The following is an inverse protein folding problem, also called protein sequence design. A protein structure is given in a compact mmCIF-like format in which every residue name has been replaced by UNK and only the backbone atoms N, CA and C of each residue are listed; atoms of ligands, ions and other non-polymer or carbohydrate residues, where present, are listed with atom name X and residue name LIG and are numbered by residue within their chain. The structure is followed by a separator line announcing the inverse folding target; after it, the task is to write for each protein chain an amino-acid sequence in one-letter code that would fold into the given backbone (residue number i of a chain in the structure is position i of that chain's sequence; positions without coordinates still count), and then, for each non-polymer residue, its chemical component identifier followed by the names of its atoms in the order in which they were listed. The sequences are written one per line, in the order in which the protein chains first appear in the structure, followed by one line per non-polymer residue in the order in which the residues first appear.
data_IF_244268164605
#
_entry.id   IF_244268164605
#
_cell.length_a   1.000
_cell.length_b   1.000
_cell.length_c   1.000
_cell.angle_alpha   90.00
_cell.angle_beta   90.00
_cell.angle_gamma   90.00
#
_symmetry.space_group_name_H-M   'P 1'
#
loop_
_entity.id
_entity.type
_entity.pdbx_description
1 polymer ?
#
# COMPACT_ATOMS: atom_id res chain seq x y z
N UNK A 1 -18.70 -7.94 15.78
CA UNK A 1 -18.88 -7.58 14.34
C UNK A 1 -19.90 -8.69 14.25
N UNK A 2 -20.76 -8.22 12.92
CA UNK A 2 -21.90 -9.03 11.97
C UNK A 2 -21.29 -9.70 11.34
N UNK A 3 -22.34 -11.18 10.97
CA UNK A 3 -21.51 -12.02 9.64
C UNK A 3 -21.76 -11.70 8.44
N UNK A 4 -22.97 -10.55 8.16
CA UNK A 4 -22.58 -10.41 6.71
C UNK A 4 -21.82 -9.24 6.51
N UNK A 5 -21.11 -8.43 7.55
CA UNK A 5 -19.99 -7.11 7.08
C UNK A 5 -19.06 -7.88 7.63
N UNK A 6 -18.44 -8.44 7.87
CA UNK A 6 -17.51 -9.73 8.14
C UNK A 6 -17.05 -10.46 6.69
N UNK A 7 -18.19 -10.67 5.89
CA UNK A 7 -17.92 -11.49 4.25
C UNK A 7 -17.63 -10.22 3.47
N UNK A 8 -18.44 -9.32 3.47
CA UNK A 8 -18.30 -7.93 2.89
C UNK A 8 -16.68 -7.59 3.05
N UNK A 9 -15.96 -7.41 4.30
CA UNK A 9 -15.11 -6.27 4.24
C UNK A 9 -13.89 -7.01 3.73
N UNK A 10 -13.81 -8.48 3.60
CA UNK A 10 -12.82 -9.30 3.61
C UNK A 10 -13.01 -9.62 1.95
N UNK A 11 -14.58 -9.37 1.30
CA UNK A 11 -14.07 -9.44 0.00
C UNK A 11 -13.87 -8.13 -1.11
N UNK A 12 -14.12 -7.25 -0.24
CA UNK A 12 -13.29 -5.90 -1.07
C UNK A 12 -12.28 -5.88 -2.04
N UNK A 13 -11.17 -6.43 -0.74
CA UNK A 13 -9.81 -6.75 -1.44
C UNK A 13 -9.74 -7.32 -2.60
N UNK A 14 -10.67 -8.69 -2.82
CA UNK A 14 -10.55 -9.59 -3.70
C UNK A 14 -11.31 -8.90 -5.18
N UNK A 15 -12.45 -8.28 -4.37
CA UNK A 15 -13.33 -7.32 -5.77
C UNK A 15 -12.38 -6.72 -6.26
N UNK A 16 -11.81 -5.41 -5.72
CA UNK A 16 -10.68 -4.63 -5.95
C UNK A 16 -9.50 -5.73 -6.86
N UNK A 17 -9.01 -6.44 -6.27
CA UNK A 17 -8.02 -6.95 -7.04
C UNK A 17 -8.88 -7.57 -8.37
N UNK A 18 -10.24 -8.19 -8.07
CA UNK A 18 -10.41 -8.59 -9.35
C UNK A 18 -10.32 -7.33 -10.80
N UNK A 19 -11.15 -5.99 -9.73
CA UNK A 19 -11.28 -5.17 -11.34
C UNK A 19 -10.05 -4.87 -11.57
N UNK A 20 -9.01 -4.50 -11.01
CA UNK A 20 -6.93 -3.96 -11.63
C UNK A 20 -6.79 -5.49 -12.34
N UNK A 21 -7.09 -6.64 -11.58
CA UNK A 21 -6.66 -7.85 -13.20
C UNK A 21 -7.85 -7.91 -14.49
N UNK A 22 -9.20 -7.73 -14.02
CA UNK A 22 -9.44 -7.70 -15.12
C UNK A 22 -9.43 -6.48 -16.21
N UNK A 23 -8.76 -5.49 -15.58
CA UNK A 23 -9.03 -4.16 -16.25
C UNK A 23 -7.43 -4.31 -16.94
N UNK A 24 -6.23 -4.58 -16.03
CA UNK A 24 -5.11 -5.06 -16.35
C UNK A 24 -5.40 -5.92 -17.70
N UNK A 25 -5.81 -6.81 -17.56
CA UNK A 25 -5.43 -7.57 -19.22
C UNK A 25 -5.91 -7.20 -20.55
N UNK A 26 -7.54 -6.18 -19.85
CA UNK A 26 -8.21 -5.41 -21.30
C UNK A 26 -7.27 -4.69 -21.66
N UNK A 27 -6.55 -3.81 -21.10
CA UNK A 27 -5.50 -2.48 -21.42
C UNK A 27 -4.43 -3.51 -22.10
N UNK A 28 -3.70 -4.19 -21.43
CA UNK A 28 -2.47 -5.19 -22.09
C UNK A 28 -3.23 -5.50 -23.33
N UNK A 29 -4.51 -6.49 -23.68
CA UNK A 29 -4.72 -7.10 -24.95
C UNK A 29 -4.93 -6.36 -25.99
N UNK A 30 -5.96 -4.72 -25.26
CA UNK A 30 -5.34 -3.53 -26.72
C UNK A 30 -4.08 -3.08 -26.79
N UNK A 31 -2.81 -2.97 -25.82
CA UNK A 31 -1.56 -2.97 -26.20
C UNK A 31 -1.44 -3.71 -27.76
N UNK A 32 -1.67 -4.78 -27.37
CA UNK A 32 -0.82 -5.77 -28.64
C UNK A 32 -1.78 -4.85 -30.29
N UNK A 33 -2.79 -3.87 -30.24
CA UNK A 33 -3.43 -3.16 -31.44
C UNK A 33 -2.79 -1.74 -31.62
N UNK A 34 -2.57 -1.05 -30.20
CA UNK A 34 -2.32 0.08 -29.91
C UNK A 34 -1.17 0.72 -29.95
N UNK A 35 0.25 -0.12 -29.42
CA UNK A 35 1.26 0.31 -29.07
C UNK A 35 1.82 0.21 -27.59
N UNK A 36 2.61 1.26 -27.44
CA UNK A 36 3.77 0.79 -26.01
C UNK A 36 3.21 1.25 -24.80
N UNK A 37 2.34 1.99 -24.79
CA UNK A 37 1.78 2.98 -23.62
C UNK A 37 1.21 1.96 -22.61
N UNK A 38 -0.03 1.02 -23.59
CA UNK A 38 -0.71 0.02 -23.25
C UNK A 38 0.17 -1.22 -22.28
N UNK A 39 0.80 -1.53 -22.58
CA UNK A 39 1.66 -2.36 -21.61
C UNK A 39 2.11 -1.89 -20.95
N UNK A 40 2.32 -1.08 -20.59
CA UNK A 40 2.97 -0.20 -19.28
C UNK A 40 1.86 -0.02 -18.20
N UNK A 41 1.13 0.41 -18.70
CA UNK A 41 -0.56 0.63 -18.17
C UNK A 41 -1.58 -0.45 -17.59
N UNK A 42 -0.61 -1.62 -18.62
CA UNK A 42 -1.88 -2.95 -18.08
C UNK A 42 -1.03 -4.10 -17.19
N UNK A 43 0.35 -3.79 -17.53
CA UNK A 43 1.27 -4.46 -16.10
C UNK A 43 1.10 -3.49 -14.97
N UNK A 44 0.81 -2.43 -14.89
CA UNK A 44 1.13 -2.03 -13.56
C UNK A 44 -0.57 -2.25 -13.06
N UNK A 45 -1.25 -2.19 -13.30
CA UNK A 45 -3.16 -2.58 -13.25
C UNK A 45 -2.99 -4.18 -12.85
N UNK A 46 -2.47 -5.09 -13.84
CA UNK A 46 -2.34 -6.54 -13.47
C UNK A 46 -1.55 -6.60 -12.33
N UNK A 47 -0.41 -6.16 -11.94
CA UNK A 47 0.30 -6.50 -10.67
C UNK A 47 -0.48 -5.84 -9.31
N UNK A 48 -0.74 -4.73 -9.62
CA UNK A 48 -1.77 -4.13 -8.14
C UNK A 48 -2.76 -5.43 -7.84
N UNK A 49 -3.15 -6.02 -7.89
CA UNK A 49 -3.66 -7.66 -7.51
C UNK A 49 -2.95 -7.75 -6.75
N UNK A 50 -1.62 -8.17 -6.71
CA UNK A 50 -0.68 -8.69 -5.62
C UNK A 50 -0.80 -7.68 -4.04
N UNK A 51 -1.02 -6.33 -4.41
CA UNK A 51 -1.52 -5.58 -3.10
C UNK A 51 -2.43 -5.94 -2.57
N UNK A 52 -3.55 -6.23 -3.45
CA UNK A 52 -5.18 -6.45 -3.58
C UNK A 52 -5.20 -7.69 -2.45
N UNK A 53 -4.52 -8.76 -2.69
CA UNK A 53 -4.39 -10.03 -2.02
C UNK A 53 -3.69 -9.93 -0.82
N UNK A 54 -2.24 -9.08 -0.77
CA UNK A 54 -1.97 -8.90 0.47
C UNK A 54 -2.98 -8.10 1.57
N UNK A 55 -3.83 -7.28 0.69
CA UNK A 55 -4.83 -6.72 1.77
C UNK A 55 -6.12 -7.57 2.04
N UNK A 56 -6.28 -8.44 1.45
CA UNK A 56 -6.91 -9.74 1.94
C UNK A 56 -6.77 -10.39 2.81
N UNK A 57 -5.31 -10.77 2.88
CA UNK A 57 -4.98 -11.28 3.99
C UNK A 57 -4.52 -10.74 5.04
N UNK A 58 -4.34 -9.24 5.06
CA UNK A 58 -4.60 -8.46 6.37
C UNK A 58 -6.26 -8.83 6.69
N UNK A 59 -6.93 -8.21 6.08
CA UNK A 59 -8.77 -8.05 6.56
C UNK A 59 -8.77 -9.49 6.94
N UNK A 60 -8.55 -10.65 6.55
CA UNK A 60 -8.83 -11.75 6.88
C UNK A 60 -7.97 -12.24 8.18
N UNK A 61 -7.48 -11.83 8.48
CA UNK A 61 -5.96 -11.93 9.46
C UNK A 61 -7.30 -11.22 10.96
N UNK A 62 -7.12 -9.74 10.89
CA UNK A 62 -8.18 -9.88 11.88
C UNK A 62 -9.78 -9.73 11.93
N UNK A 63 -10.59 -9.61 10.75
CA UNK A 63 -11.62 -10.19 10.72
C UNK A 63 -12.03 -11.88 11.50
N UNK A 64 -10.95 -12.71 11.48
CA UNK A 64 -11.20 -13.90 11.96
C UNK A 64 -10.93 -14.07 13.31
N UNK A 65 -9.90 -13.19 13.83
CA UNK A 65 -9.53 -12.71 15.43
C UNK A 65 -10.94 -12.22 16.01
N UNK A 66 -11.54 -11.48 14.84
CA UNK A 66 -12.75 -10.47 15.59
C UNK A 66 -14.33 -11.14 15.78
N UNK A 67 -13.63 -12.50 14.94
CA UNK A 67 -15.01 -12.99 15.16
C UNK A 67 -14.64 -14.53 15.69
N UNK A 68 -13.87 -14.67 16.72
CA UNK A 68 -13.16 -16.13 17.17
C UNK A 68 -13.15 -17.29 16.14
N UNK A 69 -12.60 -17.12 14.86
CA UNK A 69 -12.63 -17.98 13.60
C UNK A 69 -11.12 -18.41 13.82
N UNK A 70 -10.45 -17.15 14.07
CA UNK A 70 -8.78 -17.38 13.88
C UNK A 70 -8.04 -18.73 14.48
N UNK A 71 -7.76 -20.15 13.75
CA UNK A 71 -6.78 -21.08 14.11
C UNK A 71 -5.43 -20.79 13.48
N UNK A 72 -4.58 -22.26 13.77
CA UNK A 72 -3.25 -22.56 13.31
C UNK A 72 -3.22 -22.61 11.94
N UNK A 73 -4.10 -22.49 11.58
CA UNK A 73 -4.06 -23.09 9.91
C UNK A 73 -4.12 -21.82 9.58
N UNK A 74 -4.88 -20.76 9.39
CA UNK A 74 -5.05 -19.33 9.28
C UNK A 74 -3.79 -18.16 9.52
N UNK A 75 -3.03 -18.65 10.56
CA UNK A 75 -2.02 -18.17 11.14
C UNK A 75 -0.76 -17.99 10.49
N UNK A 76 -1.00 -19.21 9.54
CA UNK A 76 0.40 -19.65 8.67
C UNK A 76 -0.20 -19.41 7.20
N UNK A 77 -1.61 -19.78 6.69
CA UNK A 77 -1.59 -19.86 5.31
C UNK A 77 -1.66 -18.39 4.84
N UNK A 78 -2.32 -17.36 5.62
CA UNK A 78 -2.55 -16.11 5.30
C UNK A 78 -1.64 -15.25 4.85
N UNK A 79 -0.47 -15.15 5.95
CA UNK A 79 1.30 -14.41 6.12
C UNK A 79 1.59 -15.02 4.54
N UNK A 80 1.99 -16.64 4.53
CA UNK A 80 2.24 -17.31 3.44
C UNK A 80 2.10 -17.18 1.86
N UNK A 81 0.24 -16.45 1.84
CA UNK A 81 -0.29 -16.43 0.77
C UNK A 81 0.01 -15.08 0.03
N UNK A 82 0.07 -14.04 1.51
CA UNK A 82 0.75 -12.42 1.09
C UNK A 82 2.06 -12.49 0.58
N UNK A 83 2.99 -12.99 1.03
CA UNK A 83 4.54 -12.90 0.60
C UNK A 83 5.10 -13.81 -0.58
N UNK A 84 4.10 -14.95 -0.96
CA UNK A 84 4.57 -15.54 -1.91
C UNK A 84 3.86 -14.88 -3.28
N UNK A 85 2.79 -13.92 -2.80
CA UNK A 85 1.97 -13.22 -4.37
C UNK A 85 3.27 -11.74 -4.50
N UNK A 86 3.55 -11.48 -3.09
CA UNK A 86 4.47 -10.21 -3.37
C UNK A 86 6.03 -10.87 -3.92
N UNK A 87 6.06 -11.79 -3.38
CA UNK A 87 7.69 -12.75 -4.51
C UNK A 87 7.64 -13.12 -5.66
N UNK A 88 6.46 -13.39 -5.93
CA UNK A 88 5.95 -13.37 -7.63
C UNK A 88 6.00 -12.07 -8.63
N UNK A 89 5.16 -11.50 -8.07
CA UNK A 89 5.30 -9.69 -8.83
C UNK A 89 6.39 -9.54 -8.48
N UNK A 90 7.67 -9.61 -7.23
CA UNK A 90 9.06 -8.71 -7.73
C UNK A 90 9.62 -10.08 -8.53
N UNK A 91 9.31 -11.62 -8.65
CA UNK A 91 10.37 -12.27 -9.51
C UNK A 91 9.70 -11.55 -11.38
N UNK A 92 8.23 -11.30 -11.15
CA UNK A 92 8.06 -10.92 -12.65
C UNK A 92 8.20 -9.27 -13.27
N UNK A 93 8.68 -8.34 -11.75
CA UNK A 93 9.25 -7.69 -12.30
C UNK A 93 10.56 -7.64 -12.73
N UNK A 94 11.38 -8.38 -12.14
CA UNK A 94 12.65 -8.80 -13.08
C UNK A 94 13.06 -9.05 -14.02
N UNK A 95 11.89 -10.60 -14.15
CA UNK A 95 11.71 -10.79 -15.75
C UNK A 95 11.48 -9.76 -16.52
N UNK A 96 10.13 -8.91 -16.40
CA UNK A 96 9.97 -8.30 -17.45
C UNK A 96 10.85 -7.13 -17.65
N UNK A 97 12.00 -6.46 -16.93
CA UNK A 97 12.71 -5.62 -17.05
C UNK A 97 13.96 -5.81 -17.75
N UNK A 98 14.04 -7.55 -17.61
CA UNK A 98 15.17 -8.21 -17.80
C UNK A 98 15.09 -8.26 -19.41
N UNK A 99 13.60 -8.69 -20.30
CA UNK A 99 13.35 -8.90 -20.97
C UNK A 99 13.17 -6.99 -21.88
N UNK A 100 13.31 -5.76 -21.01
CA UNK A 100 13.24 -5.22 -21.30
C UNK A 100 14.52 -4.05 -21.67
N UNK A 101 15.76 -4.70 -21.62
CA UNK A 101 17.03 -4.52 -22.19
C UNK A 101 16.71 -3.62 -23.83
N UNK A 102 16.09 -4.79 -24.28
CA UNK A 102 15.31 -3.87 -26.26
C UNK A 102 14.21 -3.24 -26.20
N UNK A 103 13.34 -3.59 -25.31
CA UNK A 103 12.52 -2.75 -25.52
C UNK A 103 12.01 -2.20 -23.96
N UNK A 104 11.83 -0.95 -24.26
CA UNK A 104 11.43 0.15 -23.14
C UNK A 104 10.82 0.20 -22.17
N UNK A 105 9.45 0.34 -22.73
CA UNK A 105 8.21 -0.08 -22.24
C UNK A 105 8.42 -1.20 -20.94
N UNK A 106 8.52 -2.48 -21.50
CA UNK A 106 9.23 -3.56 -20.61
C UNK A 106 9.91 -3.24 -19.48
N UNK A 107 11.17 -2.30 -19.60
CA UNK A 107 11.72 -1.64 -18.85
C UNK A 107 11.23 -1.20 -17.71
N UNK A 108 10.16 -0.22 -18.06
CA UNK A 108 9.85 0.78 -17.29
C UNK A 108 9.00 0.18 -16.00
N UNK A 109 7.53 -0.50 -17.01
CA UNK A 109 7.00 -1.75 -16.21
C UNK A 109 7.17 -2.69 -15.37
N UNK A 110 8.54 -3.21 -15.45
CA UNK A 110 9.29 -4.54 -14.70
C UNK A 110 9.88 -3.68 -13.43
N UNK A 111 10.62 -2.43 -13.57
CA UNK A 111 10.74 -1.58 -12.46
C UNK A 111 9.80 -1.23 -11.32
N UNK A 112 8.64 -1.40 -12.31
CA UNK A 112 7.16 -0.68 -11.48
C UNK A 112 6.72 -1.82 -10.38
N UNK A 113 6.70 -2.81 -11.48
CA UNK A 113 5.92 -4.06 -11.01
C UNK A 113 6.65 -4.61 -9.82
N UNK A 114 8.34 -4.47 -10.35
CA UNK A 114 8.79 -5.01 -8.88
C UNK A 114 8.75 -4.41 -7.47
N UNK A 115 8.63 -2.81 -8.02
CA UNK A 115 8.56 -1.92 -6.59
C UNK A 115 6.84 -2.25 -5.93
N UNK A 116 6.18 -2.88 -6.83
CA UNK A 116 4.58 -3.32 -6.46
C UNK A 116 4.38 -4.38 -5.37
N UNK A 117 5.46 -5.19 -5.93
CA UNK A 117 6.03 -6.43 -5.23
C UNK A 117 6.75 -5.96 -3.53
N UNK A 118 7.63 -5.00 -3.56
CA UNK A 118 7.93 -4.76 -2.71
C UNK A 118 6.96 -3.99 -1.42
N UNK A 119 6.20 -3.38 -2.11
CA UNK A 119 5.16 -2.77 -1.05
C UNK A 119 4.00 -4.37 -0.80
N UNK A 120 4.04 -5.38 -1.91
CA UNK A 120 3.10 -6.85 -1.52
C UNK A 120 3.74 -7.16 -0.08
N UNK A 121 4.80 -7.17 -0.20
CA UNK A 121 5.64 -7.73 1.05
C UNK A 121 5.75 -6.54 2.72
N UNK A 122 5.61 -5.64 2.21
CA UNK A 122 5.29 -4.76 3.46
C UNK A 122 4.34 -4.28 3.94
N UNK A 123 3.03 -4.98 3.41
CA UNK A 123 1.37 -5.01 3.31
C UNK A 123 1.53 -6.66 4.51
N UNK A 124 2.31 -7.67 3.19
CA UNK A 124 1.95 -9.03 4.18
C UNK A 124 2.91 -8.65 5.32
N UNK A 125 3.73 -8.15 5.62
CA UNK A 125 3.89 -7.97 6.86
C UNK A 125 3.49 -7.32 7.65
N UNK A 126 2.33 -6.29 7.16
CA UNK A 126 1.24 -5.64 8.45
C UNK A 126 0.13 -6.91 8.57
N UNK A 127 -0.25 -7.58 7.70
CA UNK A 127 -0.97 -8.84 8.12
C UNK A 127 -0.65 -9.82 9.15
N UNK A 128 0.85 -10.06 9.07
CA UNK A 128 1.39 -11.07 10.12
C UNK A 128 1.93 -10.39 11.53
N UNK A 129 1.91 -9.37 11.53
CA UNK A 129 2.27 -8.18 12.66
C UNK A 129 0.72 -8.27 13.25
N UNK A 130 -0.19 -8.07 12.34
CA UNK A 130 -1.61 -8.49 12.97
C UNK A 130 -2.24 -9.88 13.33
N UNK A 131 -0.99 -10.66 13.46
CA UNK A 131 -1.78 -11.93 14.20
C UNK A 131 -1.96 -12.00 15.46
N UNK A 132 -1.68 -11.29 16.16
CA UNK A 132 -2.29 -11.26 17.83
C UNK A 132 -2.76 -10.00 17.78
N UNK A 133 -3.51 -9.17 17.09
CA UNK A 133 -4.17 -7.99 16.80
C UNK A 133 -5.22 -7.52 18.23
N UNK A 134 -5.94 -8.93 18.64
CA UNK A 134 -6.66 -8.77 20.05
C UNK A 134 -5.99 -8.16 21.30
N UNK A 135 -4.85 -8.31 21.34
CA UNK A 135 -3.79 -7.83 22.31
C UNK A 135 -3.77 -6.32 22.61
N UNK A 136 -4.28 -5.42 21.32
CA UNK A 136 -3.97 -4.29 21.19
C UNK A 136 -5.24 -3.84 22.15
N UNK A 137 -6.36 -3.91 22.17
CA UNK A 137 -6.93 -3.33 22.76
C UNK A 137 -7.29 -4.12 24.14
N UNK A 138 -6.79 -5.29 24.08
CA UNK A 138 -6.46 -5.89 25.81
C UNK A 138 -5.33 -4.95 26.52
N UNK A 139 -4.69 -4.62 25.87
CA UNK A 139 -3.21 -4.18 26.62
C UNK A 139 -3.72 -2.81 26.84
N UNK A 140 -4.46 -1.92 26.19
CA UNK A 140 -4.91 -0.27 26.00
C UNK A 140 -5.86 -0.69 27.26
N UNK A 141 -6.66 -1.28 27.74
CA UNK A 141 -7.48 -1.99 28.76
C UNK A 141 -7.17 -2.12 30.04
N UNK A 142 -6.19 -2.70 30.16
CA UNK A 142 -5.86 -4.04 31.39
C UNK A 142 -4.65 -3.36 31.90
N UNK A 143 -3.77 -3.19 30.71
CA UNK A 143 -2.25 -2.88 31.53
C UNK A 143 -1.53 -1.58 31.52
N UNK A 144 -0.75 -1.26 32.50
CA UNK A 144 -0.29 -0.02 32.76
C UNK A 144 0.93 0.10 31.45
N UNK A 145 1.19 1.37 31.04
CA UNK A 145 2.28 1.46 30.03
C UNK A 145 3.85 1.02 30.49
N UNK A 146 4.62 0.10 29.77
CA UNK A 146 5.40 -0.85 30.06
C UNK A 146 5.25 -2.36 30.79
N UNK A 147 4.05 -2.50 31.64
CA UNK A 147 3.89 -3.63 32.08
C UNK A 147 3.71 -4.46 31.00
N UNK A 148 4.45 -5.84 31.05
CA UNK A 148 5.30 -6.86 30.56
C UNK A 148 4.23 -7.60 30.06
N UNK A 149 3.62 -8.05 28.89
CA UNK A 149 2.54 -8.95 28.05
C UNK A 149 3.34 -10.12 27.79
N UNK A 150 3.11 -11.35 27.76
CA UNK A 150 3.45 -12.49 27.93
C UNK A 150 3.39 -13.11 26.60
N UNK A 151 1.99 -12.56 26.36
CA UNK A 151 1.20 -13.20 25.22
C UNK A 151 1.82 -12.28 24.24
N UNK A 152 2.26 -11.36 24.08
CA UNK A 152 3.17 -10.68 22.88
C UNK A 152 4.19 -11.07 21.89
N UNK A 153 4.62 -10.74 21.68
CA UNK A 153 5.71 -10.83 20.19
C UNK A 153 7.30 -11.17 21.01
N UNK A 154 8.13 -12.18 20.69
CA UNK A 154 9.24 -12.17 21.29
C UNK A 154 10.31 -11.03 20.55
N UNK A 155 11.24 -10.47 20.84
CA UNK A 155 11.92 -8.99 20.64
C UNK A 155 12.39 -9.25 19.49
N UNK A 156 12.75 -10.78 18.83
CA UNK A 156 13.28 -11.05 18.26
C UNK A 156 12.53 -11.29 16.84
N UNK A 157 11.31 -11.73 17.24
CA UNK A 157 10.30 -11.40 15.97
C UNK A 157 9.82 -10.15 15.84
N UNK A 158 9.53 -9.45 16.92
CA UNK A 158 9.62 -7.69 16.49
C UNK A 158 10.43 -7.21 15.77
N UNK A 159 11.52 -7.05 15.57
CA UNK A 159 12.55 -6.69 15.38
C UNK A 159 12.16 -7.00 13.26
N UNK A 160 12.30 -8.77 13.55
CA UNK A 160 11.98 -9.04 12.54
C UNK A 160 11.16 -8.39 11.50
N UNK A 161 9.80 -8.12 11.78
CA UNK A 161 8.88 -7.84 11.54
C UNK A 161 8.63 -6.40 11.07
N UNK A 162 9.84 -5.29 12.14
CA UNK A 162 10.03 -4.47 11.55
C UNK A 162 11.17 -4.47 9.85
N UNK A 163 12.00 -4.96 10.11
CA UNK A 163 13.47 -5.30 9.52
C UNK A 163 12.77 -5.45 8.29
N UNK A 164 11.58 -6.62 7.63
CA UNK A 164 11.08 -6.65 6.42
C UNK A 164 10.74 -5.23 5.56
N UNK A 165 9.88 -4.57 5.94
CA UNK A 165 9.63 -3.54 5.03
C UNK A 165 10.83 -2.25 5.20
N UNK A 166 11.90 -2.35 6.04
CA UNK A 166 12.81 -1.76 5.74
C UNK A 166 14.00 -2.02 4.83
N UNK A 167 14.11 -3.53 4.49
CA UNK A 167 14.77 -3.90 3.92
C UNK A 167 14.38 -3.62 2.26
N UNK A 168 12.96 -3.81 2.18
CA UNK A 168 12.17 -3.66 0.92
C UNK A 168 12.07 -2.41 0.54
N UNK A 169 12.01 -1.06 1.46
CA UNK A 169 12.38 0.24 0.98
C UNK A 169 13.96 0.69 0.90
N UNK A 170 14.90 0.29 1.31
CA UNK A 170 15.99 0.08 1.01
C UNK A 170 16.15 -0.30 -0.22
N UNK A 171 15.85 -1.35 -0.64
CA UNK A 171 16.14 -1.99 -1.69
C UNK A 171 15.51 -0.92 -3.14
N UNK A 172 13.80 -0.56 -3.13
CA UNK A 172 13.20 -0.05 -3.73
C UNK A 172 13.78 1.56 -3.78
N UNK A 173 14.68 1.87 -2.90
CA UNK A 173 15.08 3.17 -2.85
C UNK A 173 16.61 3.59 -3.10
N UNK A 174 17.28 2.22 -3.18
CA UNK A 174 18.89 1.98 -3.76
C UNK A 174 18.66 2.23 -5.32
N UNK A 175 17.75 1.29 -5.90
CA UNK A 175 17.40 0.92 -7.24
C UNK A 175 16.55 2.17 -7.60
N UNK A 176 15.91 2.98 -7.11
CA UNK A 176 15.58 4.20 -7.59
C UNK A 176 16.37 5.14 -7.95
N UNK A 177 16.89 5.55 -6.79
CA UNK A 177 18.13 6.16 -6.91
C UNK A 177 19.29 6.20 -8.25
N UNK A 178 19.60 4.17 -8.04
CA UNK A 178 20.18 4.60 -9.60
C UNK A 178 19.94 4.28 -10.66
N UNK A 179 18.58 4.12 -10.98
CA UNK A 179 18.12 4.10 -11.98
C UNK A 179 18.21 6.02 -12.41
N UNK A 180 17.86 6.78 -11.32
CA UNK A 180 18.13 8.30 -11.74
C UNK A 180 19.33 8.73 -11.98
N UNK A 181 20.52 8.11 -11.00
CA UNK A 181 21.54 8.39 -11.90
C UNK A 181 22.06 7.97 -12.69
N UNK A 182 21.69 6.91 -13.19
CA UNK A 182 21.93 6.44 -14.68
C UNK A 182 21.02 7.04 -16.01
N UNK A 183 20.35 7.71 -15.61
CA UNK A 183 19.33 8.38 -16.52
C UNK A 183 19.81 9.13 -17.96
N UNK A 184 20.13 8.21 -18.51
CA UNK A 184 20.45 8.78 -19.86
C UNK A 184 19.63 8.61 -20.73
N UNK A 185 18.70 8.14 -20.53
CA UNK A 185 17.10 8.02 -21.11
C UNK A 185 15.74 8.09 -20.65
N UNK A 186 14.89 8.45 -21.12
CA UNK A 186 13.51 8.86 -20.29
C UNK A 186 12.99 7.77 -19.35
N UNK A 187 13.25 6.19 -20.20
CA UNK A 187 12.63 5.34 -19.43
C UNK A 187 13.29 4.97 -17.75
N UNK A 188 14.99 5.45 -17.72
CA UNK A 188 15.26 5.44 -16.22
C UNK A 188 14.80 6.22 -15.54
N UNK A 189 14.69 7.71 -16.10
CA UNK A 189 13.82 8.90 -14.96
C UNK A 189 12.48 8.32 -14.80
N UNK A 190 11.53 7.62 -15.75
CA UNK A 190 10.24 7.64 -14.87
C UNK A 190 10.38 6.10 -14.10
N UNK A 191 10.81 5.10 -14.58
CA UNK A 191 11.16 4.00 -13.45
C UNK A 191 11.88 4.14 -12.29
N UNK A 192 13.09 5.34 -12.21
CA UNK A 192 13.45 5.79 -11.16
C UNK A 192 12.52 6.71 -10.28
N UNK A 193 12.16 7.84 -10.78
CA UNK A 193 11.05 8.22 -10.39
C UNK A 193 10.21 7.64 -9.27
N UNK A 194 9.44 6.42 -9.73
CA UNK A 194 7.91 5.87 -9.62
C UNK A 194 8.78 5.00 -8.39
N UNK A 195 9.83 4.75 -8.32
CA UNK A 195 9.98 3.51 -7.49
C UNK A 195 10.92 4.49 -6.66
N UNK A 196 11.14 5.53 -6.47
CA UNK A 196 11.43 6.37 -5.08
C UNK A 196 10.26 6.80 -4.53
N UNK A 197 8.62 7.21 -5.12
CA UNK A 197 7.72 7.04 -4.90
C UNK A 197 7.02 6.24 -4.16
N UNK A 198 7.28 4.82 -4.36
CA UNK A 198 6.86 3.56 -4.32
C UNK A 198 7.77 2.96 -2.75
N UNK A 199 8.85 3.61 -2.68
CA UNK A 199 9.91 3.17 -1.30
C UNK A 199 9.14 3.97 -0.45
N UNK A 200 8.46 5.43 -0.59
CA UNK A 200 7.76 6.48 0.23
C UNK A 200 6.75 5.40 0.97
N UNK A 201 6.20 5.31 -0.02
CA UNK A 201 4.84 4.32 0.37
C UNK A 201 5.30 3.34 1.32
N UNK A 202 6.58 2.29 1.13
CA UNK A 202 6.55 1.18 2.23
C UNK A 202 7.32 1.88 3.26
N UNK A 203 7.89 3.04 3.15
CA UNK A 203 8.57 3.45 4.56
C UNK A 203 7.41 3.76 5.36
N UNK A 204 5.93 4.27 4.51
CA UNK A 204 5.05 4.86 5.09
C UNK A 204 4.15 3.18 6.39
N UNK A 205 4.53 2.04 5.51
CA UNK A 205 4.50 0.26 6.09
C UNK A 205 5.19 0.67 7.20
N UNK A 206 6.24 1.13 7.44
CA UNK A 206 7.27 0.35 8.62
C UNK A 206 6.67 1.46 9.26
N UNK A 207 6.05 2.55 9.38
CA UNK A 207 5.25 3.36 10.48
C UNK A 207 4.06 2.70 10.90
N UNK A 208 3.39 1.89 10.05
CA UNK A 208 2.13 1.07 10.71
C UNK A 208 2.51 0.02 11.18
N UNK A 209 3.39 -0.85 10.57
CA UNK A 209 4.00 -1.99 11.01
C UNK A 209 4.86 -1.81 12.64
N UNK A 210 5.71 -0.64 12.87
CA UNK A 210 6.37 -0.61 14.44
C UNK A 210 4.73 0.12 15.23
N UNK A 211 3.80 0.51 14.74
CA UNK A 211 2.55 0.95 15.73
C UNK A 211 2.41 -0.27 16.23
N UNK A 212 1.38 -0.95 15.50
CA UNK A 212 1.28 -2.55 15.72
C UNK A 212 1.90 -3.35 16.37
N UNK A 213 3.29 -3.47 16.66
CA UNK A 213 4.28 -4.51 17.10
C UNK A 213 4.63 -4.05 18.24
N UNK A 214 4.26 -2.53 18.31
CA UNK A 214 4.80 -1.55 19.92
C UNK A 214 3.40 -1.76 20.59
N UNK A 215 2.30 -2.06 20.05
CA UNK A 215 0.87 -1.96 20.62
C UNK A 215 0.71 -3.53 21.44
N UNK A 216 1.39 -4.21 20.40
CA UNK A 216 1.09 -5.76 20.78
C UNK A 216 2.25 -6.06 22.03
N UNK A 217 3.19 -5.34 22.45
CA UNK A 217 3.86 -5.78 23.02
C UNK A 217 3.94 -4.74 24.41
N UNK A 218 2.81 -3.39 24.47
CA UNK A 218 2.67 -3.19 25.51
C UNK A 218 3.93 -1.86 25.75
N UNK A 219 4.40 -1.37 24.93
CA UNK A 219 5.84 -0.76 24.56
C UNK A 219 5.60 0.89 24.11
N UNK A 220 4.13 1.21 23.19
CA UNK A 220 3.44 2.00 22.51
C UNK A 220 3.25 3.52 23.47
N UNK A 221 4.20 4.07 23.56
CA UNK A 221 3.97 5.34 24.61
C UNK A 221 3.11 6.59 23.98
N UNK A 222 2.96 7.70 24.97
CA UNK A 222 1.85 8.72 24.84
C UNK A 222 2.79 9.75 23.49
N UNK A 223 3.99 9.85 23.68
CA UNK A 223 4.77 10.36 22.71
C UNK A 223 5.23 10.22 21.37
N UNK A 224 4.70 8.37 21.23
CA UNK A 224 4.55 8.02 19.80
C UNK A 224 3.37 7.86 19.48
N UNK A 225 2.45 8.47 19.79
CA UNK A 225 0.50 8.63 19.49
C UNK A 225 0.40 9.29 18.14
N UNK A 226 0.95 10.28 18.19
CA UNK A 226 1.30 10.80 16.65
C UNK A 226 2.27 11.30 15.70
N UNK A 227 3.39 10.25 16.49
CA UNK A 227 5.01 10.51 16.26
C UNK A 227 4.53 9.83 14.44
N UNK A 228 4.15 8.54 14.55
CA UNK A 228 3.98 7.61 13.44
C UNK A 228 3.48 8.68 12.39
N UNK A 229 2.17 8.61 12.57
CA UNK A 229 1.39 9.58 12.12
C UNK A 229 1.62 10.96 11.25
N UNK A 230 2.66 11.67 12.13
CA UNK A 230 3.29 12.42 11.55
C UNK A 230 4.21 12.11 10.33
N UNK A 231 5.47 11.17 10.82
CA UNK A 231 5.73 10.45 10.09
C UNK A 231 5.23 10.30 8.39
N UNK A 232 4.44 9.24 8.34
CA UNK A 232 3.52 9.40 7.26
C UNK A 232 3.19 9.82 6.49
N UNK A 233 2.34 11.27 7.13
CA UNK A 233 2.05 12.56 6.78
C UNK A 233 3.19 13.18 5.93
N UNK A 234 4.29 13.73 6.37
CA UNK A 234 5.78 14.14 6.10
C UNK A 234 5.83 13.39 4.47
N UNK A 235 5.84 12.07 4.53
CA UNK A 235 6.00 11.00 3.31
C UNK A 235 5.30 11.22 2.41
N UNK A 236 4.36 11.20 2.71
CA UNK A 236 3.12 10.90 1.66
C UNK A 236 2.88 12.91 1.03
N UNK A 237 3.11 13.60 1.82
CA UNK A 237 3.28 15.08 1.48
C UNK A 237 5.00 15.18 0.73
N UNK A 238 5.89 14.83 0.78
CA UNK A 238 6.89 14.29 0.06
C UNK A 238 6.34 14.42 -1.57
N UNK A 239 6.02 12.99 -1.77
CA UNK A 239 5.40 12.22 -2.58
C UNK A 239 4.40 13.34 -3.33
N UNK A 240 3.84 13.59 -3.01
CA UNK A 240 2.58 14.71 -3.71
C UNK A 240 3.54 15.90 -4.33
N UNK A 241 4.03 16.30 -3.24
CA UNK A 241 5.07 17.97 -3.51
C UNK A 241 6.28 17.31 -5.18
N UNK A 242 6.89 16.03 -5.10
CA UNK A 242 7.75 15.81 -5.46
C UNK A 242 6.99 15.72 -7.08
N UNK A 243 6.07 14.58 -7.44
CA UNK A 243 5.17 14.51 -8.54
C UNK A 243 4.61 16.03 -9.04
N UNK A 244 4.06 16.83 -8.37
CA UNK A 244 3.95 18.29 -8.57
C UNK A 244 5.12 18.83 -9.14
N UNK A 245 5.89 19.05 -8.63
CA UNK A 245 7.27 19.47 -8.87
C UNK A 245 7.94 18.85 -10.58
N UNK A 246 7.65 17.30 -10.60
CA UNK A 246 8.10 17.40 -11.80
C UNK A 246 6.80 17.55 -13.23
N UNK A 247 5.72 17.21 -12.75
CA UNK A 247 4.87 18.19 -13.16
C UNK A 247 5.23 19.76 -13.99
N UNK A 248 5.88 20.49 -13.07
CA UNK A 248 5.99 21.94 -12.80
C UNK A 248 7.19 22.20 -14.46
N UNK A 249 8.33 20.76 -14.19
CA UNK A 249 9.54 20.95 -14.70
C UNK A 249 9.19 20.08 -15.97
N UNK A 250 8.04 19.43 -16.42
CA UNK A 250 7.71 18.36 -17.51
C UNK A 250 8.11 18.76 -18.80
N UNK A 251 9.30 18.77 -19.45
CA UNK A 251 9.77 19.64 -20.84
C UNK A 251 9.94 18.53 -22.00
N UNK A 252 9.79 16.82 -21.21
CA UNK A 252 9.37 15.87 -22.21
C UNK A 252 7.92 15.14 -21.94
N UNK A 253 7.08 15.01 -22.83
CA UNK A 253 5.79 14.26 -22.29
C UNK A 253 5.60 13.08 -22.07
N UNK A 254 7.08 12.06 -21.25
CA UNK A 254 7.16 10.95 -20.57
C UNK A 254 7.04 11.51 -19.43
N UNK A 255 7.51 12.12 -18.96
CA UNK A 255 7.72 12.49 -17.89
C UNK A 255 6.55 13.19 -17.10
N UNK A 256 5.30 13.30 -17.82
CA UNK A 256 3.49 13.90 -17.04
C UNK A 256 3.33 12.61 -16.77
N UNK A 257 4.04 10.93 -17.10
CA UNK A 257 3.23 10.44 -16.07
C UNK A 257 3.58 9.78 -14.64
N UNK A 258 5.32 9.83 -14.86
CA UNK A 258 5.54 9.76 -13.19
C UNK A 258 5.48 10.04 -11.96
N UNK A 259 5.18 11.89 -12.52
CA UNK A 259 4.21 13.20 -11.84
C UNK A 259 2.70 12.93 -11.13
N UNK A 260 2.14 12.50 -12.34
CA UNK A 260 1.10 12.08 -11.67
C UNK A 260 1.05 10.79 -10.21
N UNK A 261 1.61 9.35 -11.45
CA UNK A 261 1.82 8.01 -10.22
C UNK A 261 2.45 8.88 -9.15
N UNK A 262 3.55 9.57 -9.08
CA UNK A 262 3.55 10.16 -7.41
C UNK A 262 3.02 11.01 -6.36
N UNK A 263 2.15 11.82 -7.61
CA UNK A 263 0.95 12.65 -6.39
C UNK A 263 -0.31 11.04 -6.12
N UNK A 264 -0.34 10.12 -7.03
CA UNK A 264 -1.66 8.96 -6.50
C UNK A 264 -0.36 8.21 -5.39
N UNK A 265 0.77 7.63 -5.66
CA UNK A 265 1.34 6.90 -4.23
C UNK A 265 1.10 7.51 -3.04
N UNK A 266 1.69 9.12 -3.37
CA UNK A 266 1.46 10.36 -1.92
C UNK A 266 0.11 9.73 -1.24
N UNK A 267 -0.97 10.18 -2.35
CA UNK A 267 -2.32 9.73 -1.75
C UNK A 267 -2.31 8.45 -1.24
N UNK A 268 -2.14 7.37 -1.75
CA UNK A 268 -1.74 6.28 -1.09
C UNK A 268 -1.19 6.02 0.26
N UNK A 269 -0.20 6.92 0.65
CA UNK A 269 0.66 7.49 1.66
C UNK A 269 -0.84 7.70 2.89
N UNK A 270 -1.08 8.63 2.56
CA UNK A 270 -2.56 9.51 3.41
C UNK A 270 -3.73 8.39 3.50
N UNK A 271 -3.89 7.42 2.62
CA UNK A 271 -4.59 6.54 3.17
C UNK A 271 -3.63 5.08 4.11
N UNK A 272 -3.00 5.13 3.93
CA UNK A 272 -2.26 4.28 4.94
C UNK A 272 -2.48 4.97 6.39
N UNK A 273 -1.67 6.62 6.54
CA UNK A 273 -2.02 7.45 7.30
C UNK A 273 -3.28 7.63 8.03
N UNK A 274 -4.37 6.66 7.49
CA UNK A 274 -5.29 6.65 8.77
C UNK A 274 -5.80 5.31 9.15
N UNK A 275 -5.01 4.37 9.37
CA UNK A 275 -4.74 3.12 10.02
C UNK A 275 -3.79 3.89 11.29
N UNK A 276 -2.69 4.44 11.16
CA UNK A 276 -1.83 4.80 11.33
C UNK A 276 -2.39 5.49 12.63
N UNK A 277 -3.06 6.56 12.21
CA UNK A 277 -3.55 7.79 13.18
C UNK A 277 -4.80 7.20 13.62
N UNK A 278 -5.39 5.89 13.43
CA UNK A 278 -6.78 5.66 14.27
C UNK A 278 -5.68 4.79 15.59
N UNK A 279 -5.10 3.80 15.37
CA UNK A 279 -4.35 3.39 16.26
C UNK A 279 -4.09 4.28 17.22
N UNK A 280 -3.45 5.11 16.87
CA UNK A 280 -2.68 6.11 18.10
C UNK A 280 -3.88 6.75 18.83
N UNK A 281 -4.83 7.05 17.92
CA UNK A 281 -5.99 7.97 18.68
C UNK A 281 -6.52 7.06 19.77
N UNK A 282 -7.03 5.65 19.53
CA UNK A 282 -7.96 4.85 20.02
C UNK A 282 -6.75 3.94 21.24
N UNK A 283 -5.64 4.62 21.44
CA UNK A 283 -4.99 3.96 22.53
C UNK A 283 -4.87 4.45 23.84
N UNK A 284 -5.62 4.11 24.82
CA UNK A 284 -6.09 4.27 26.23
C UNK A 284 -6.85 5.20 26.03
N UNK A 285 -7.58 5.79 25.40
CA UNK A 285 -8.59 6.89 25.11
C UNK A 285 -9.79 6.39 24.10
N UNK A 286 -10.66 6.76 25.05
CA UNK A 286 -12.19 7.08 23.44
C UNK A 286 -11.90 8.27 23.18
N UNK A 287 -12.15 8.00 21.89
CA UNK A 287 -12.05 9.34 20.71
C UNK A 287 -13.44 9.39 20.32
N UNK A 288 -13.90 10.26 20.00
CA UNK A 288 -14.97 10.43 19.13
C UNK A 288 -14.79 10.32 17.84
N UNK A 289 -14.03 11.40 17.40
CA UNK A 289 -12.99 11.25 16.25
C UNK A 289 -12.31 10.33 15.04
N UNK A 290 -12.07 9.24 16.29
CA UNK A 290 -12.09 7.81 15.69
C UNK A 290 -12.83 7.34 14.43
N UNK A 291 -14.49 7.35 14.49
CA UNK A 291 -15.76 7.42 14.05
C UNK A 291 -15.57 8.06 12.63
N UNK A 292 -15.05 8.69 12.13
CA UNK A 292 -14.55 9.84 10.96
C UNK A 292 -13.19 9.58 10.52
N UNK A 293 -12.15 9.01 10.91
CA UNK A 293 -11.33 8.30 10.72
C UNK A 293 -11.14 7.24 9.01
N UNK A 294 -12.69 6.66 9.53
CA UNK A 294 -12.98 5.97 7.69
C UNK A 294 -12.55 6.58 6.61
N UNK A 295 -13.58 8.17 7.18
CA UNK A 295 -13.26 8.90 5.81
C UNK A 295 -12.32 9.01 4.84
N UNK A 296 -11.53 9.31 5.61
CA UNK A 296 -9.90 9.54 5.12
C UNK A 296 -9.52 8.57 3.74
N UNK A 297 -9.62 7.22 3.92
CA UNK A 297 -9.27 6.11 2.26
C UNK A 297 -10.42 6.58 1.53
N UNK A 298 -11.98 6.93 2.27
CA UNK A 298 -12.86 7.23 0.89
C UNK A 298 -12.29 8.67 0.22
N UNK A 299 -12.50 9.48 0.65
CA UNK A 299 -11.68 10.82 0.02
C UNK A 299 -10.50 10.18 -0.85
N UNK A 300 -9.31 9.53 -0.50
CA UNK A 300 -8.26 9.68 -1.05
C UNK A 300 -8.86 8.86 -2.28
N UNK A 301 -9.84 8.13 -2.31
CA UNK A 301 -10.13 6.92 -3.05
C UNK A 301 -10.49 7.71 -4.29
N UNK A 302 -11.86 8.37 -3.48
CA UNK A 302 -12.42 9.47 -4.80
C UNK A 302 -11.40 10.33 -5.71
N UNK A 303 -10.61 10.98 -4.69
CA UNK A 303 -9.54 11.56 -5.44
C UNK A 303 -8.76 10.97 -6.52
N UNK A 304 -8.21 9.47 -6.39
CA UNK A 304 -7.56 9.12 -7.00
C UNK A 304 -7.99 8.94 -8.29
N UNK A 305 -9.94 8.23 -8.39
CA UNK A 305 -10.59 8.40 -9.43
C UNK A 305 -11.09 9.57 -10.10
N UNK A 306 -11.34 10.19 -9.26
CA UNK A 306 -11.28 11.69 -10.41
C UNK A 306 -10.36 12.28 -10.63
N UNK A 307 -9.28 12.27 -10.63
CA UNK A 307 -8.27 12.78 -11.17
C UNK A 307 -7.41 11.40 -12.37
N UNK A 308 -8.19 9.98 -12.32
CA UNK A 308 -8.24 9.07 -13.65
C UNK A 308 -9.11 10.06 -14.92
N UNK A 309 -10.70 10.32 -14.25
CA UNK A 309 -10.89 10.68 -14.77
C UNK A 309 -11.11 12.00 -15.55
N UNK A 310 -10.40 12.95 -15.17
CA UNK A 310 -9.80 14.06 -15.70
C UNK A 310 -8.84 13.75 -16.66
N UNK A 311 -7.83 13.13 -16.25
CA UNK A 311 -6.65 12.20 -17.49
C UNK A 311 -7.35 11.65 -18.66
N UNK A 312 -8.84 10.54 -18.32
CA UNK A 312 -9.31 10.21 -19.64
C UNK A 312 -9.78 11.42 -20.30
N UNK A 313 -10.20 12.40 -19.75
CA UNK A 313 -10.03 13.61 -21.21
C UNK A 313 -9.29 13.96 -21.57
N UNK A 314 -8.15 14.48 -20.56
CA UNK A 314 -7.12 14.94 -21.16
C UNK A 314 -6.21 13.84 -21.99
N UNK A 315 -5.96 12.48 -22.09
CA UNK A 315 -5.77 11.68 -22.94
C UNK A 315 -6.03 12.04 -24.38
N UNK A 316 -7.80 12.29 -24.78
CA UNK A 316 -8.05 12.71 -26.29
C UNK A 316 -6.81 13.32 -26.99
N UNK A 317 -6.46 14.75 -25.88
CA UNK A 317 -5.57 15.05 -26.36
C UNK A 317 -4.14 14.81 -26.39
N UNK A 318 -3.96 14.63 -25.54
CA UNK A 318 -2.28 14.30 -25.78
C UNK A 318 -1.91 12.66 -24.86
N UNK A 319 -2.01 11.37 -25.75
CA UNK A 319 -1.53 10.31 -25.38
C UNK A 319 -0.79 10.01 -24.02
N UNK A 320 0.14 10.92 -23.29
CA UNK A 320 0.84 10.95 -22.32
C UNK A 320 0.31 10.92 -20.69
N UNK A 321 -0.90 11.50 -21.24
CA UNK A 321 -1.85 11.07 -20.05
C UNK A 321 -2.76 9.54 -19.93
N UNK A 322 -2.37 8.93 -20.88
CA UNK A 322 -2.91 7.65 -20.99
C UNK A 322 -2.72 6.18 -19.65
N UNK A 323 -1.09 5.87 -19.56
CA UNK A 323 -0.48 5.84 -18.18
C UNK A 323 -0.81 6.02 -17.23
N UNK A 324 -0.82 7.57 -16.64
CA UNK A 324 -1.22 7.59 -15.24
C UNK A 324 -3.14 7.45 -15.13
N UNK A 325 -3.84 7.96 -15.93
CA UNK A 325 -5.45 7.87 -15.99
C UNK A 325 -5.32 6.83 -15.36
N UNK A 326 -4.81 5.57 -16.19
CA UNK A 326 -5.23 4.09 -15.42
C UNK A 326 -4.79 3.80 -14.53
N UNK A 327 -3.19 4.49 -14.28
CA UNK A 327 -3.00 3.85 -12.70
C UNK A 327 -3.31 4.41 -11.79
N UNK A 328 -4.36 5.85 -12.08
CA UNK A 328 -5.09 6.36 -10.82
C UNK A 328 -6.39 4.87 -10.60
N UNK A 329 -6.73 4.69 -11.59
CA UNK A 329 -7.90 3.90 -11.24
C UNK A 329 -7.56 2.70 -10.37
N UNK A 330 -6.56 1.88 -10.99
CA UNK A 330 -5.62 0.69 -9.43
C UNK A 330 -5.47 1.19 -8.74
N UNK A 331 -4.90 2.93 -8.47
CA UNK A 331 -4.53 3.41 -6.67
C UNK A 331 -5.91 3.88 -5.79
N UNK A 332 -6.36 4.18 -7.04
CA UNK A 332 -8.27 4.35 -6.62
C UNK A 332 -8.94 3.38 -5.96
N UNK A 333 -8.39 2.11 -6.53
CA UNK A 333 -9.00 0.55 -5.75
C UNK A 333 -8.43 0.16 -4.69
N UNK A 334 -6.45 0.53 -4.65
CA UNK A 334 -6.22 0.14 -3.64
C UNK A 334 -6.53 1.19 -2.26
N UNK A 335 -6.37 2.42 -2.42
CA UNK A 335 -7.00 3.17 -1.27
C UNK A 335 -9.23 3.09 -0.93
N UNK A 336 -9.55 2.49 -1.89
CA UNK A 336 -10.67 1.65 -1.23
C UNK A 336 -10.77 0.14 -0.69
N UNK A 337 -10.00 -0.31 -0.99
CA UNK A 337 -9.45 -1.37 -0.42
C UNK A 337 -9.03 -1.26 1.18
N UNK A 338 -8.29 -0.18 1.03
CA UNK A 338 -7.81 0.70 2.46
C UNK A 338 -8.82 0.98 3.39
N UNK A 339 -9.69 1.29 3.04
CA UNK A 339 -11.39 1.90 3.62
C UNK A 339 -11.62 0.80 4.49
N UNK A 340 -12.01 -0.87 3.74
CA UNK A 340 -12.42 -1.60 4.37
C UNK A 340 -11.41 -2.04 5.49
N UNK A 341 -9.97 -2.05 5.63
CA UNK A 341 -9.15 -2.23 6.44
C UNK A 341 -9.56 -1.28 7.84
N UNK A 342 -9.80 0.30 7.44
CA UNK A 342 -9.65 0.85 8.64
C UNK A 342 -10.87 1.07 9.27
N UNK A 343 -11.92 0.66 8.47
CA UNK A 343 -13.06 0.24 8.83
C UNK A 343 -13.27 -1.02 10.02
N UNK A 344 -12.36 -2.02 9.74
CA UNK A 344 -12.23 -3.65 10.27
C UNK A 344 -11.06 -3.04 12.06
N UNK A 345 -10.32 -2.11 11.43
CA UNK A 345 -9.79 -1.62 12.93
C UNK A 345 -10.53 -1.01 13.72
N UNK A 346 -11.17 -0.33 13.53
CA UNK A 346 -12.49 0.45 14.28
C UNK A 346 -12.83 0.08 14.58
N UNK A 347 -13.82 -1.36 14.14
CA UNK A 347 -14.80 -2.03 14.91
C UNK A 347 -13.96 -3.15 15.78
N UNK A 348 -12.80 -3.26 15.19
CA UNK A 348 -11.96 -4.03 16.46
C UNK A 348 -11.52 -3.41 17.35
N UNK A 349 -11.19 -1.95 17.71
CA UNK A 349 -10.57 -1.42 18.67
C UNK A 349 -12.02 -0.49 19.34
N UNK A 350 -12.60 -0.60 19.02
CA UNK A 350 -14.50 0.10 19.74
C UNK A 350 -14.31 -0.59 21.19
N UNK A 351 -14.09 0.03 22.21
CA UNK A 351 -15.19 -1.07 23.66
C UNK A 351 -16.47 -0.35 23.50
N UNK A 352 -16.91 -2.43 23.39
CA UNK A 352 -18.33 -2.40 23.38
C UNK A 352 -18.67 -1.43 25.23
N UNK A 353 -19.24 -0.57 24.76
CA UNK A 353 -20.76 -0.01 25.38
C UNK A 353 -21.57 -0.82 25.90
#
# INVERSE_FOLDING_TARGET
MNYYISVLFRAIPLLMGAICLGYGFYVKDLGQAMGSDFVVAGHVLIYLTAICIALFTTAATIIRQLINKYNNFYKWALPTLGYLSGIFTIVSGIVLWQIGISNPPYFVSGNVVFGLGLITCCVSTVATASTKFMLIPKNSSSLKEGEKQEEAFKESTAKTLIAVPVICTLIGFIRGVYLLFSSTTNDHFVAGHVLVGISLVCASLIMLVVSIVKQIQNTFTDKERYKWAIGVFILGTIDILWGIAILIIAKNPAWIAPGYVLIGLGIVCYSILSKVLLLGMVWRKSNPLSKRVPLIPVFTALTCLFIGAFLFEAEIFNISYFIPARVMIGLGAICFTLFSIVSILESGTSKSE
#
